data_IF_485583207319
#
_entry.id   IF_485583207319
#
_cell.length_a   1.000
_cell.length_b   1.000
_cell.length_c   1.000
_cell.angle_alpha   90.00
_cell.angle_beta   90.00
_cell.angle_gamma   90.00
#
_symmetry.space_group_name_H-M   'P 1'
#
loop_
_entity.id
_entity.type
_entity.pdbx_description
1 polymer ?
#
# COMPACT_ATOMS: atom_id res chain seq x y z
N UNK A 1 -2.90 -7.24 -26.56
CA UNK A 1 -3.18 -5.25 -26.26
C UNK A 1 -2.35 -5.36 -25.28
N UNK A 2 -1.02 -4.05 -25.90
CA UNK A 2 0.00 -3.73 -24.60
C UNK A 2 -1.08 -3.30 -23.34
N UNK A 3 -0.96 -3.51 -22.26
CA UNK A 3 -1.99 -3.06 -20.91
C UNK A 3 -1.13 -2.02 -20.68
N UNK A 4 -1.64 -0.72 -20.67
CA UNK A 4 -0.96 0.75 -19.96
C UNK A 4 -0.86 0.34 -18.77
N UNK A 5 0.35 0.62 -18.29
CA UNK A 5 0.64 0.91 -16.57
C UNK A 5 0.31 2.21 -16.40
N UNK A 6 -0.22 2.48 -15.22
CA UNK A 6 -0.66 3.73 -14.55
C UNK A 6 -0.17 3.58 -13.25
N UNK A 7 0.06 4.60 -12.55
CA UNK A 7 0.72 5.08 -11.01
C UNK A 7 -0.56 4.16 -10.06
N UNK A 8 -0.66 3.00 -9.02
CA UNK A 8 -1.77 2.77 -8.36
C UNK A 8 -2.68 3.79 -7.72
N UNK A 9 -2.50 4.97 -7.49
CA UNK A 9 -3.59 6.25 -7.48
C UNK A 9 -4.26 6.63 -8.57
N UNK A 10 -3.85 5.82 -9.53
CA UNK A 10 -5.15 6.39 -10.81
C UNK A 10 -5.45 5.50 -11.17
N UNK A 11 -5.04 4.13 -11.15
CA UNK A 11 -5.59 2.90 -11.37
C UNK A 11 -7.05 3.01 -10.21
N UNK A 12 -6.92 3.29 -9.25
CA UNK A 12 -7.63 3.26 -8.26
C UNK A 12 -8.59 4.32 -8.52
N UNK A 13 -8.87 4.95 -9.20
CA UNK A 13 -9.47 6.35 -9.42
C UNK A 13 -10.84 5.49 -10.55
N UNK A 14 -9.81 5.08 -11.20
CA UNK A 14 -10.30 4.24 -12.70
C UNK A 14 -11.25 3.36 -12.34
N UNK A 15 -10.81 2.55 -11.12
CA UNK A 15 -11.83 1.36 -11.29
C UNK A 15 -12.93 1.66 -10.34
N UNK A 16 -12.81 2.84 -9.39
CA UNK A 16 -13.38 3.82 -8.66
C UNK A 16 -15.28 4.00 -9.78
N UNK A 17 -14.73 4.61 -11.09
CA UNK A 17 -15.20 5.18 -11.99
C UNK A 17 -15.92 3.90 -12.82
N UNK A 18 -15.59 2.80 -13.09
CA UNK A 18 -15.64 1.40 -13.40
C UNK A 18 -16.92 0.70 -12.64
N UNK A 19 -17.10 1.21 -11.15
CA UNK A 19 -18.00 0.72 -10.15
C UNK A 19 -19.06 1.25 -10.57
N UNK A 20 -18.96 2.96 -10.52
CA UNK A 20 -20.09 3.45 -10.63
C UNK A 20 -20.68 3.41 -11.83
N UNK A 21 -19.97 3.09 -13.48
CA UNK A 21 -20.47 2.51 -14.12
C UNK A 21 -21.43 1.92 -14.40
N UNK A 22 -20.92 0.44 -13.88
CA UNK A 22 -21.83 -0.98 -13.89
C UNK A 22 -22.53 -0.72 -13.15
N UNK A 23 -22.75 -0.25 -12.18
CA UNK A 23 -23.12 -0.13 -11.00
C UNK A 23 -23.40 -1.63 -9.97
N UNK A 24 -22.18 -1.30 -9.64
CA UNK A 24 -21.51 -2.58 -8.87
C UNK A 24 -20.82 -1.88 -7.78
N UNK A 25 -20.63 -2.81 -6.67
CA UNK A 25 -19.54 -2.42 -5.79
C UNK A 25 -18.98 -3.97 -5.15
N UNK A 26 -17.51 -2.74 -4.22
CA UNK A 26 -16.80 -3.75 -3.65
C UNK A 26 -16.92 -5.04 -3.54
N UNK A 27 -18.32 -5.64 -2.69
CA UNK A 27 -18.31 -7.02 -2.37
C UNK A 27 -18.78 -7.64 -3.77
N UNK A 28 -19.68 -7.34 -4.47
CA UNK A 28 -19.83 -7.82 -5.86
C UNK A 28 -18.82 -8.54 -6.52
N UNK A 29 -18.02 -7.25 -6.86
CA UNK A 29 -16.26 -7.75 -7.38
C UNK A 29 -15.82 -8.74 -6.64
N UNK A 30 -16.01 -8.85 -5.24
CA UNK A 30 -15.08 -9.53 -4.64
C UNK A 30 -15.84 -11.17 -4.87
N UNK A 31 -16.70 -11.16 -4.51
CA UNK A 31 -17.60 -12.62 -4.80
C UNK A 31 -17.49 -13.09 -5.96
N UNK A 32 -17.47 -12.53 -7.25
CA UNK A 32 -17.13 -12.53 -8.71
C UNK A 32 -15.37 -13.42 -8.80
N UNK A 33 -14.47 -12.74 -8.46
CA UNK A 33 -12.79 -13.38 -8.62
C UNK A 33 -12.57 -13.67 -7.73
N UNK A 34 -13.45 -14.05 -6.83
CA UNK A 34 -13.18 -15.55 -5.71
C UNK A 34 -12.24 -14.60 -4.76
N UNK A 35 -12.31 -13.61 -4.13
CA UNK A 35 -11.41 -12.93 -3.31
C UNK A 35 -11.70 -12.16 -2.08
N UNK A 36 -11.69 -12.25 -0.39
CA UNK A 36 -12.17 -11.49 0.05
C UNK A 36 -12.27 -9.83 0.15
N UNK A 37 -13.57 -9.45 0.00
CA UNK A 37 -13.50 -7.78 0.10
C UNK A 37 -12.59 -6.99 0.78
N UNK A 38 -11.89 -7.41 2.02
CA UNK A 38 -11.28 -6.87 2.89
C UNK A 38 -9.53 -7.03 1.72
N UNK A 39 -9.45 -7.78 1.10
CA UNK A 39 -8.29 -7.99 -0.22
C UNK A 39 -8.54 -7.12 -0.96
N UNK A 40 -9.50 -6.89 -1.69
CA UNK A 40 -10.11 -6.05 -2.49
C UNK A 40 -9.69 -4.64 -2.22
N UNK A 41 -10.38 -4.06 -0.64
CA UNK A 41 -10.57 -3.20 -0.20
C UNK A 41 -8.86 -2.58 -0.02
N UNK A 42 -8.53 -3.57 0.44
CA UNK A 42 -6.70 -3.05 1.01
C UNK A 42 -6.39 -2.39 -0.90
N UNK A 43 -6.42 -3.11 -1.89
CA UNK A 43 -5.51 -2.91 -3.15
C UNK A 43 -6.30 -1.88 -3.64
N UNK A 44 -7.77 -1.20 -3.66
CA UNK A 44 -8.36 -0.50 -4.52
C UNK A 44 -7.69 0.95 -3.21
N UNK A 45 -7.18 0.90 -1.85
CA UNK A 45 -6.89 2.10 -1.21
C UNK A 45 -5.26 2.25 -1.68
N UNK A 46 -5.04 1.53 -2.71
CA UNK A 46 -3.58 1.80 -2.63
C UNK A 46 -2.02 0.86 -1.87
N UNK A 47 -3.14 0.11 -0.75
CA UNK A 47 -1.84 -0.78 0.01
C UNK A 47 -2.03 -2.39 -0.74
N UNK A 48 -0.80 -1.95 -0.79
CA UNK A 48 -0.17 -3.53 -1.37
C UNK A 48 0.91 -5.02 -0.43
N UNK A 49 -0.10 -5.67 0.26
CA UNK A 49 0.16 -6.83 1.12
C UNK A 49 0.60 -7.40 0.69
N UNK A 50 0.51 -8.39 -0.40
CA UNK A 50 1.06 -9.57 -1.56
C UNK A 50 1.74 -8.84 -2.57
N UNK A 51 2.67 -10.04 -3.15
CA UNK A 51 3.03 -9.81 -4.13
C UNK A 51 2.32 -10.48 -5.66
N UNK A 52 0.78 -10.62 -5.29
CA UNK A 52 0.13 -11.14 -6.23
C UNK A 52 -0.75 -10.36 -6.92
N UNK A 53 -0.85 -8.95 -6.00
CA UNK A 53 -1.57 -7.37 -6.40
C UNK A 53 -1.81 -6.80 -7.91
N UNK A 54 -0.78 -7.77 -8.37
CA UNK A 54 -1.37 -7.55 -9.97
C UNK A 54 -1.68 -8.61 -10.63
N UNK A 55 -2.20 -9.69 -10.32
CA UNK A 55 -3.11 -10.87 -10.72
C UNK A 55 -4.51 -10.58 -10.18
N UNK A 56 -4.83 -9.90 -8.74
CA UNK A 56 -5.77 -9.77 -7.81
C UNK A 56 -6.47 -8.13 -9.13
N UNK A 57 -5.94 -7.50 -9.52
CA UNK A 57 -5.94 -6.23 -10.41
C UNK A 57 -6.20 -6.32 -11.99
N UNK A 58 -5.51 -7.51 -12.62
CA UNK A 58 -5.89 -8.02 -13.73
C UNK A 58 -7.47 -8.70 -13.51
N UNK A 59 -8.09 -9.67 -12.44
CA UNK A 59 -9.45 -9.72 -12.47
C UNK A 59 -10.13 -8.35 -12.10
N UNK A 60 -9.49 -7.67 -11.24
CA UNK A 60 -10.88 -6.77 -11.25
C UNK A 60 -10.93 -5.99 -12.45
N UNK A 61 -9.96 -5.69 -13.09
CA UNK A 61 -10.27 -5.30 -14.88
C UNK A 61 -10.81 -6.04 -15.45
N UNK A 62 -10.70 -7.35 -15.55
CA UNK A 62 -11.73 -7.75 -16.60
C UNK A 62 -13.14 -7.81 -16.09
N UNK A 63 -13.48 -8.06 -14.93
CA UNK A 63 -14.98 -7.76 -14.66
C UNK A 63 -15.04 -6.20 -14.60
N UNK A 64 -14.32 -5.10 -14.61
CA UNK A 64 -14.73 -3.42 -14.51
C UNK A 64 -15.04 -3.29 -16.02
N UNK A 65 -14.48 -4.17 -17.01
CA UNK A 65 -13.68 -3.38 -18.21
C UNK A 65 -12.39 -2.58 -17.77
N UNK A 66 -11.68 -2.04 -17.50
CA UNK A 66 -11.13 -1.74 -17.66
C UNK A 66 -9.30 -1.90 -18.54
N UNK A 67 -8.85 -1.27 -18.72
CA UNK A 67 -7.64 -1.11 -19.97
C UNK A 67 -6.61 -1.07 -19.45
N UNK A 68 -6.57 -0.60 -18.12
CA UNK A 68 -5.13 0.15 -17.53
C UNK A 68 -4.90 -0.63 -16.54
N UNK A 69 -3.15 -1.00 -16.46
CA UNK A 69 -2.92 -1.57 -14.83
C UNK A 69 -2.04 -0.61 -13.80
N UNK A 70 -2.31 -0.86 -12.97
CA UNK A 70 -0.92 -0.34 -11.75
C UNK A 70 -0.11 -0.88 -11.86
N UNK A 71 0.83 0.40 -11.85
CA UNK A 71 1.97 -0.23 -11.85
C UNK A 71 2.68 -1.00 -10.22
N UNK A 72 3.35 -1.07 -10.28
CA UNK A 72 4.25 -1.44 -8.82
C UNK A 72 4.33 0.01 -7.73
N UNK A 73 3.65 0.03 -6.97
CA UNK A 73 3.94 0.76 -6.13
C UNK A 73 5.11 0.67 -5.05
N UNK A 74 6.52 1.83 -4.95
CA UNK A 74 7.13 1.56 -4.74
C UNK A 74 6.77 1.27 -2.84
N UNK A 75 7.34 0.64 -2.40
CA UNK A 75 7.62 -0.14 -0.93
C UNK A 75 8.27 0.25 0.24
N UNK A 76 8.33 0.97 1.71
CA UNK A 76 9.54 1.06 2.30
C UNK A 76 10.22 -0.30 2.27
N UNK A 77 11.72 -0.61 1.87
CA UNK A 77 12.67 -2.02 2.00
C UNK A 77 12.70 -2.63 3.51
N UNK A 78 12.36 -3.77 3.15
CA UNK A 78 12.36 -4.93 4.21
C UNK A 78 13.60 -4.14 5.28
N UNK A 79 14.97 -4.03 4.84
CA UNK A 79 15.95 -3.31 5.54
C UNK A 79 15.63 -2.51 6.62
N UNK A 80 14.72 -0.94 6.18
CA UNK A 80 14.43 0.13 6.48
C UNK A 80 13.37 -0.53 7.49
N UNK A 81 11.82 -1.19 7.47
CA UNK A 81 11.52 -1.59 8.28
C UNK A 81 11.86 -2.67 9.31
N UNK A 82 12.74 -3.54 9.52
CA UNK A 82 13.90 -4.07 10.03
C UNK A 82 14.42 -2.92 10.94
N UNK A 83 15.09 -2.27 10.60
CA UNK A 83 16.07 -1.01 11.42
C UNK A 83 14.68 -0.17 12.19
N UNK A 84 13.34 -0.02 11.74
CA UNK A 84 12.46 0.90 12.46
C UNK A 84 12.27 -0.01 13.96
N UNK A 85 11.76 -1.76 13.47
CA UNK A 85 11.46 -2.19 14.63
C UNK A 85 12.63 -2.39 15.65
N UNK A 86 13.53 -2.40 15.09
CA UNK A 86 14.69 -2.37 16.16
C UNK A 86 14.86 -1.22 17.35
N UNK A 87 14.92 -0.33 16.49
CA UNK A 87 14.78 1.52 17.53
C UNK A 87 13.73 1.37 18.24
N UNK A 88 12.30 0.36 18.03
CA UNK A 88 11.64 0.73 18.61
C UNK A 88 11.72 -0.48 19.74
N UNK A 89 12.21 -1.50 19.33
CA UNK A 89 12.40 -2.89 20.52
C UNK A 89 14.19 -1.80 21.63
N UNK A 90 14.14 -1.00 21.26
CA UNK A 90 15.45 -0.89 22.13
C UNK A 90 15.02 0.67 22.75
N UNK A 91 14.14 1.59 22.14
CA UNK A 91 13.53 2.89 23.14
C UNK A 91 12.30 1.95 23.57
N UNK A 92 11.89 0.57 23.86
CA UNK A 92 10.72 -0.12 24.26
C UNK A 92 9.62 0.63 24.31
N UNK A 93 9.52 1.17 23.25
CA UNK A 93 7.89 1.99 22.17
C UNK A 93 7.73 0.88 22.10
N UNK A 94 5.92 1.37 21.63
CA UNK A 94 5.90 0.68 20.95
C UNK A 94 5.20 1.22 19.50
N UNK A 95 3.61 1.24 18.74
CA UNK A 95 3.49 1.68 17.60
C UNK A 95 2.22 2.71 18.27
N UNK A 96 1.59 2.62 19.28
CA UNK A 96 0.49 3.40 19.57
C UNK A 96 1.48 4.90 20.09
N UNK A 97 2.68 4.99 20.85
CA UNK A 97 3.30 5.76 21.37
C UNK A 97 4.30 6.21 20.62
N UNK A 98 4.88 5.52 19.39
CA UNK A 98 5.10 5.91 18.32
C UNK A 98 4.66 7.04 17.59
N UNK A 99 3.18 6.67 17.06
CA UNK A 99 2.40 7.38 15.72
C UNK A 99 1.74 9.38 16.86
N UNK A 100 1.50 8.50 18.03
CA UNK A 100 1.29 9.94 18.88
C UNK A 100 2.25 11.22 19.09
N UNK A 101 3.56 10.48 18.85
CA UNK A 101 4.77 11.48 19.04
C UNK A 101 5.17 11.63 17.82
N UNK A 102 4.80 11.34 16.55
CA UNK A 102 4.90 11.64 15.84
C UNK A 102 3.68 12.41 15.03
N UNK A 103 2.79 12.38 15.32
CA UNK A 103 1.56 13.27 14.69
C UNK A 103 0.57 12.27 14.29
N UNK A 104 0.50 11.27 13.32
CA UNK A 104 0.22 10.50 12.47
C UNK A 104 -0.85 9.50 13.46
N UNK A 105 -1.75 9.24 12.31
CA UNK A 105 -2.81 7.97 12.64
C UNK A 105 -1.70 6.61 12.63
N UNK A 106 -2.25 6.09 13.98
CA UNK A 106 -1.66 4.78 14.30
C UNK A 106 -1.79 3.52 13.18
N UNK A 107 -3.03 3.51 12.03
CA UNK A 107 -3.25 2.70 11.07
C UNK A 107 -2.01 2.82 9.75
N UNK A 108 -1.90 4.22 9.83
CA UNK A 108 -1.02 4.60 8.73
C UNK A 108 0.08 4.35 9.28
N UNK A 109 1.03 5.09 10.29
CA UNK A 109 2.32 4.33 10.81
C UNK A 109 2.67 3.03 10.87
N UNK A 110 1.67 1.85 11.01
CA UNK A 110 1.49 0.19 11.05
C UNK A 110 1.76 0.02 9.57
N UNK A 111 0.83 0.56 8.87
CA UNK A 111 0.75 -0.23 7.09
C UNK A 111 2.28 0.72 6.69
N UNK A 112 3.07 2.07 7.16
CA UNK A 112 4.14 1.97 6.35
C UNK A 112 5.36 1.63 7.48
N UNK A 113 5.26 1.59 8.39
CA UNK A 113 6.28 0.88 8.91
C UNK A 113 6.75 -1.29 8.95
N UNK A 114 5.61 -1.29 8.21
CA UNK A 114 5.07 -3.01 7.96
C UNK A 114 5.31 -2.91 6.69
N UNK A 115 5.34 -2.23 5.78
CA UNK A 115 5.62 -2.24 4.20
C UNK A 115 4.97 -2.27 3.21
N UNK A 116 4.00 -1.73 3.73
CA UNK A 116 2.30 -2.21 3.35
C UNK A 116 1.37 -1.19 2.72
N UNK A 117 2.70 0.54 2.62
CA UNK A 117 2.47 1.83 1.90
C UNK A 117 3.31 2.53 1.94
N UNK A 118 3.75 3.58 0.88
CA UNK A 118 4.78 4.13 0.83
C UNK A 118 4.11 5.78 1.32
N UNK A 119 4.73 6.39 2.43
CA UNK A 119 4.24 7.57 2.83
C UNK A 119 5.66 8.20 3.54
N UNK A 120 5.96 9.39 2.53
CA UNK A 120 7.23 10.03 2.95
C UNK A 120 7.09 10.88 4.52
N UNK A 121 6.21 11.96 4.53
CA UNK A 121 5.77 12.19 5.51
C UNK A 121 5.84 11.75 6.61
N UNK A 122 5.32 10.27 6.84
CA UNK A 122 5.53 9.55 7.55
C UNK A 122 6.36 8.62 7.95
N UNK A 123 7.41 8.23 6.88
CA UNK A 123 9.03 7.57 6.70
C UNK A 123 9.43 8.92 7.26
N UNK A 124 9.46 10.18 6.98
CA UNK A 124 10.38 11.20 7.04
C UNK A 124 10.62 11.34 9.24
N UNK A 125 9.28 11.36 9.85
CA UNK A 125 9.04 11.95 10.84
C UNK A 125 9.35 10.43 11.51
N UNK A 126 8.93 9.09 11.61
CA UNK A 126 10.00 7.59 11.94
C UNK A 126 11.45 7.66 12.08
N UNK A 127 11.98 8.55 11.17
CA UNK A 127 13.48 8.05 10.76
C UNK A 127 14.03 9.50 12.18
N UNK A 128 13.41 10.63 11.60
CA UNK A 128 13.40 11.98 12.32
C UNK A 128 13.41 11.44 14.24
N UNK A 129 12.69 10.65 14.63
CA UNK A 129 12.11 9.97 15.87
C UNK A 129 13.04 9.17 16.01
N UNK A 130 13.24 8.43 15.90
CA UNK A 130 13.78 6.95 16.06
C UNK A 130 15.12 6.76 15.52
N UNK A 131 15.98 8.00 14.92
CA UNK A 131 17.21 8.49 14.42
C UNK A 131 17.44 7.03 13.49
N UNK A 132 16.68 6.69 12.63
CA UNK A 132 16.90 5.51 11.28
C UNK A 132 17.71 6.50 10.17
N UNK A 133 19.09 5.96 9.98
CA UNK A 133 20.05 5.97 8.84
C UNK A 133 19.72 5.88 7.59
N UNK A 134 19.29 3.97 7.14
CA UNK A 134 18.74 3.32 6.76
C UNK A 134 17.99 4.03 5.49
N UNK A 135 18.18 3.97 4.00
CA UNK A 135 17.08 4.55 3.04
C UNK A 135 16.14 3.40 2.76
N UNK A 136 14.86 4.54 3.15
CA UNK A 136 13.19 4.11 3.25
C UNK A 136 12.92 3.07 2.10
N UNK A 137 13.27 3.45 1.06
CA UNK A 137 13.27 2.45 -0.17
C UNK A 137 14.45 2.33 -0.63
N UNK A 138 14.76 0.80 -2.04
CA UNK A 138 15.46 0.31 -2.10
C UNK A 138 16.01 1.16 -3.12
N UNK A 139 17.42 1.37 -2.80
CA UNK A 139 18.92 2.51 -3.44
C UNK A 139 18.57 1.54 -4.87
N UNK A 140 17.86 1.71 -5.92
CA UNK A 140 18.13 0.82 -7.21
C UNK A 140 19.47 0.31 -7.57
N UNK A 141 19.75 -0.53 -8.11
CA UNK A 141 20.98 -1.07 -8.97
C UNK A 141 20.20 -0.91 -10.08
N UNK A 142 20.75 0.30 -10.33
CA UNK A 142 20.03 0.46 -11.64
C UNK A 142 20.57 -0.56 -12.99
#
# INVERSE_FOLDING_TARGET
>A
MSNTTVPISEWCKEIRVALARKEMNLQSVADEIGYSYTTITALISGRIVKDNYLDIAKKINEVLEVNVLPEKPQLPSDEWCGAVRAKLYVKKMNISELSKSIGFNRDKVSLVLNGHALDWPVIEKINEQLKVEVPAVPVGTD
#
